data_IF_249733391304
#
_entry.id   IF_249733391304
#
_cell.length_a   1.000
_cell.length_b   1.000
_cell.length_c   1.000
_cell.angle_alpha   90.00
_cell.angle_beta   90.00
_cell.angle_gamma   90.00
#
_symmetry.space_group_name_H-M   'P 1'
#
loop_
_entity.id
_entity.type
_entity.pdbx_description
1 polymer ?
#
# COMPACT_ATOMS: atom_id res chain seq x y z
N UNK A 1 3.49 28.10 9.19
CA UNK A 1 4.53 27.07 9.67
C UNK A 1 5.61 27.71 10.66
N UNK A 2 5.73 27.48 11.78
CA UNK A 2 6.64 28.08 12.35
C UNK A 2 8.00 26.97 12.47
N UNK A 3 8.89 26.87 13.34
CA UNK A 3 10.09 26.41 12.72
C UNK A 3 10.99 26.74 12.05
N UNK A 4 12.38 26.46 11.70
CA UNK A 4 13.62 26.47 11.01
C UNK A 4 13.55 25.72 9.66
N UNK A 5 12.66 24.22 10.13
CA UNK A 5 12.71 22.77 8.94
C UNK A 5 14.21 22.37 9.37
N UNK A 6 14.82 22.41 10.08
CA UNK A 6 15.73 21.72 10.75
C UNK A 6 16.06 20.14 11.40
N UNK A 7 16.39 19.25 11.57
CA UNK A 7 15.82 17.69 12.43
C UNK A 7 15.61 18.41 13.78
N UNK A 8 16.63 19.40 14.03
CA UNK A 8 16.38 19.99 15.59
C UNK A 8 14.91 20.60 15.54
N UNK A 9 14.92 21.12 15.05
CA UNK A 9 13.18 22.25 14.62
C UNK A 9 12.49 22.29 13.36
N UNK A 10 11.39 21.32 13.02
CA UNK A 10 11.03 21.24 11.88
C UNK A 10 10.35 21.99 11.67
N UNK A 11 9.57 22.61 9.97
CA UNK A 11 8.76 23.46 10.25
C UNK A 11 7.44 22.17 10.66
N UNK A 12 6.65 23.33 11.33
CA UNK A 12 5.24 23.11 12.40
C UNK A 12 3.42 23.29 10.87
N UNK A 13 3.32 22.05 10.68
CA UNK A 13 2.28 22.03 9.69
C UNK A 13 0.80 22.26 10.74
N UNK A 14 0.03 23.28 10.53
CA UNK A 14 -1.26 23.16 11.64
C UNK A 14 -2.09 23.02 10.84
N UNK A 15 -2.21 23.57 9.30
CA UNK A 15 -3.44 23.38 8.54
C UNK A 15 -3.31 22.97 7.11
N UNK A 16 -4.14 22.73 6.15
CA UNK A 16 -4.07 22.68 5.17
C UNK A 16 -3.20 23.71 3.96
N UNK A 17 -3.14 24.76 4.43
CA UNK A 17 -2.69 26.43 4.04
C UNK A 17 -0.95 25.26 4.07
N UNK A 18 -0.57 25.32 5.43
CA UNK A 18 0.85 24.50 5.49
C UNK A 18 1.07 23.46 4.87
N UNK A 19 0.11 22.47 4.94
CA UNK A 19 0.39 21.52 3.76
C UNK A 19 0.98 21.72 2.24
N UNK A 20 0.05 22.60 1.74
CA UNK A 20 0.59 23.14 0.28
C UNK A 20 1.60 23.90 0.05
N UNK A 21 2.54 24.37 1.12
CA UNK A 21 3.77 24.77 1.28
C UNK A 21 4.61 24.05 1.79
N UNK A 22 4.70 23.10 1.52
CA UNK A 22 5.92 21.93 1.91
C UNK A 22 6.71 21.67 1.05
N UNK A 23 7.96 22.60 0.46
CA UNK A 23 8.74 22.78 -0.21
C UNK A 23 10.16 22.72 0.30
N UNK A 24 11.53 22.72 -0.39
CA UNK A 24 12.76 22.94 0.01
C UNK A 24 13.65 21.84 0.09
N UNK A 25 13.05 20.55 -0.67
CA UNK A 25 13.80 19.14 -1.02
C UNK A 25 14.10 18.54 0.14
N UNK A 26 15.69 17.84 0.18
CA UNK A 26 16.44 16.82 0.59
C UNK A 26 17.22 17.64 1.51
N UNK A 27 17.11 18.85 2.32
CA UNK A 27 16.96 19.65 3.20
C UNK A 27 16.12 19.56 4.31
N UNK A 28 15.22 19.68 4.27
CA UNK A 28 13.90 20.07 4.81
C UNK A 28 13.14 18.90 5.66
N UNK A 29 12.84 19.31 6.81
CA UNK A 29 12.31 18.95 8.23
C UNK A 29 10.72 19.18 8.06
N UNK A 30 9.89 18.49 8.47
CA UNK A 30 8.38 19.07 8.22
C UNK A 30 8.04 18.12 9.72
N UNK A 31 7.19 18.70 10.63
CA UNK A 31 6.09 17.96 11.44
C UNK A 31 4.61 18.65 11.82
N UNK A 32 3.80 17.33 11.51
CA UNK A 32 2.50 18.09 11.99
C UNK A 32 2.17 18.10 13.17
N UNK A 33 1.39 19.40 13.42
CA UNK A 33 0.96 19.82 14.60
C UNK A 33 -0.52 19.53 15.22
N UNK A 34 -1.32 19.44 14.63
CA UNK A 34 -2.61 18.92 14.12
C UNK A 34 -3.28 18.20 13.25
N UNK A 35 -4.30 17.85 13.32
CA UNK A 35 -4.88 17.02 12.51
C UNK A 35 -5.24 17.56 11.02
N UNK A 36 -4.83 17.42 9.60
CA UNK A 36 -5.75 17.66 8.64
C UNK A 36 -7.02 17.47 7.83
N UNK A 37 -7.94 18.11 8.07
CA UNK A 37 -9.16 17.45 7.44
C UNK A 37 -9.61 18.21 5.91
N UNK A 38 -9.35 17.72 5.33
CA UNK A 38 -9.67 18.12 3.81
C UNK A 38 -11.54 18.30 3.34
N UNK A 39 -12.39 17.95 4.41
CA UNK A 39 -13.54 18.18 4.29
C UNK A 39 -14.00 19.98 4.61
N UNK A 40 -13.11 20.43 5.51
CA UNK A 40 -13.26 22.11 6.09
C UNK A 40 -12.40 22.53 4.95
N UNK A 41 -11.57 21.92 4.14
CA UNK A 41 -11.21 22.95 2.80
C UNK A 41 -12.05 23.46 1.51
N UNK A 42 -11.80 24.16 1.43
CA UNK A 42 -11.98 24.84 -0.18
C UNK A 42 -12.22 23.56 -1.05
N UNK A 43 -11.38 22.76 -0.97
CA UNK A 43 -10.89 21.82 -2.19
C UNK A 43 -12.21 20.87 -2.80
N UNK A 44 -12.83 21.38 -3.38
CA UNK A 44 -14.03 20.60 -3.90
C UNK A 44 -13.33 19.29 -4.90
N UNK A 45 -13.68 18.29 -5.04
CA UNK A 45 -13.16 17.25 -5.64
C UNK A 45 -13.07 17.73 -7.06
N UNK A 46 -11.35 17.39 -7.24
CA UNK A 46 -11.47 17.35 -8.94
C UNK A 46 -9.27 18.06 -8.44
N UNK A 47 -9.14 17.62 -7.35
CA UNK A 47 -7.80 18.55 -6.81
C UNK A 47 -6.81 17.86 -7.34
N UNK A 48 -5.66 18.97 -8.14
CA UNK A 48 -4.42 18.32 -8.55
C UNK A 48 -3.86 18.22 -7.19
N UNK A 49 -2.52 17.07 -7.37
CA UNK A 49 -1.68 16.25 -6.61
C UNK A 49 -1.28 17.60 -5.69
N UNK A 50 -1.08 17.64 -4.11
CA UNK A 50 -0.38 18.28 -3.68
C UNK A 50 1.31 18.33 -3.81
N UNK A 51 1.65 19.22 -4.16
CA UNK A 51 3.47 19.42 -4.61
C UNK A 51 3.88 19.59 -3.34
N UNK A 52 5.02 18.46 -3.17
CA UNK A 52 5.18 18.18 -2.03
C UNK A 52 7.18 18.03 -2.49
N UNK A 53 7.98 18.51 -1.20
CA UNK A 53 9.42 18.24 -1.78
C UNK A 53 10.11 18.45 -0.12
N UNK A 54 10.47 17.41 0.38
CA UNK A 54 11.01 17.53 1.89
C UNK A 54 12.36 15.93 1.95
N UNK A 55 12.54 16.77 3.07
CA UNK A 55 13.95 15.23 3.81
C UNK A 55 12.56 14.42 4.41
N UNK A 56 12.16 14.81 5.59
CA UNK A 56 11.47 13.69 6.22
C UNK A 56 10.06 14.96 6.68
N UNK A 57 8.97 14.18 6.61
CA UNK A 57 7.87 14.20 7.27
C UNK A 57 7.17 13.24 8.57
N UNK A 58 7.32 13.57 9.74
CA UNK A 58 6.60 13.36 10.82
C UNK A 58 5.23 13.87 11.26
N UNK A 59 4.52 12.46 11.39
CA UNK A 59 2.72 13.06 11.44
C UNK A 59 2.53 13.29 13.01
N UNK A 60 3.62 12.96 13.75
CA UNK A 60 3.85 13.05 15.17
C UNK A 60 2.44 12.61 15.60
N UNK A 61 2.03 11.17 15.08
CA UNK A 61 0.93 10.70 15.11
C UNK A 61 -0.79 11.40 15.37
N UNK A 62 -0.46 12.01 14.21
CA UNK A 62 -2.17 13.28 13.51
C UNK A 62 -2.16 12.24 12.29
N UNK A 63 -3.50 12.51 11.87
CA UNK A 63 -3.83 12.33 10.67
C UNK A 63 -4.39 13.55 10.05
N UNK A 64 -4.20 13.06 8.22
CA UNK A 64 -4.99 13.60 7.71
C UNK A 64 -5.46 12.86 6.45
N UNK A 65 -7.02 13.62 6.79
CA UNK A 65 -8.22 12.84 6.62
C UNK A 65 -8.70 13.55 5.07
N UNK A 66 -9.87 12.65 4.81
CA UNK A 66 -10.96 13.19 3.94
C UNK A 66 -10.55 14.11 2.01
N UNK A 67 -9.22 13.42 1.74
CA UNK A 67 -8.73 13.30 1.05
C UNK A 67 -9.53 12.93 -0.47
N UNK A 68 -10.52 14.01 -1.37
CA UNK A 68 -10.94 13.19 -2.52
C UNK A 68 -10.07 13.65 -3.85
N UNK A 69 -9.47 12.60 -4.67
CA UNK A 69 -9.11 13.24 -5.88
C UNK A 69 -9.87 12.77 -7.04
N UNK A 70 -10.24 13.32 -7.82
CA UNK A 70 -10.84 12.67 -9.37
C UNK A 70 -10.42 13.24 -10.41
N UNK A 71 -9.80 12.58 -11.28
CA UNK A 71 -9.33 12.47 -12.80
C UNK A 71 -10.48 12.57 -13.63
N UNK A 72 -10.80 12.95 -14.53
CA UNK A 72 -11.79 12.48 -15.88
C UNK A 72 -10.81 12.26 -17.32
N UNK A 73 -9.93 12.49 -17.21
CA UNK A 73 -8.67 11.60 -18.24
C UNK A 73 -8.32 9.94 -17.51
N UNK A 74 -8.22 9.07 -18.06
CA UNK A 74 -7.24 7.57 -18.23
C UNK A 74 -6.06 7.34 -17.75
N UNK A 75 -5.25 8.63 -18.50
CA UNK A 75 -3.60 8.80 -18.37
C UNK A 75 -2.99 9.91 -17.54
N UNK A 76 -3.93 10.61 -17.27
CA UNK A 76 -3.26 11.19 -15.93
C UNK A 76 -3.38 10.81 -14.65
N UNK A 77 -2.05 11.14 -13.95
CA UNK A 77 -2.17 10.57 -12.11
C UNK A 77 -3.36 11.45 -11.47
N UNK A 78 -3.54 10.43 -11.25
CA UNK A 78 -4.31 10.54 -9.92
C UNK A 78 -3.65 10.17 -8.03
N UNK A 79 -3.34 11.64 -7.32
CA UNK A 79 -2.33 11.45 -6.47
C UNK A 79 -2.64 12.21 -5.31
N UNK A 80 -2.92 11.77 -4.28
CA UNK A 80 -3.03 12.91 -2.78
C UNK A 80 -1.58 13.98 -2.91
N UNK A 81 -0.48 13.21 -3.51
CA UNK A 81 0.53 13.83 -3.35
C UNK A 81 1.56 13.65 -4.80
N UNK A 82 2.27 15.01 -5.28
CA UNK A 82 3.29 14.75 -6.16
C UNK A 82 4.59 15.42 -5.77
N UNK A 83 5.52 14.17 -5.82
CA UNK A 83 6.83 14.34 -5.18
C UNK A 83 7.88 15.15 -5.94
N UNK A 84 8.36 16.26 -6.08
CA UNK A 84 8.52 16.82 -6.94
C UNK A 84 10.33 17.09 -6.64
N UNK A 85 11.07 16.83 -5.81
CA UNK A 85 12.32 16.96 -5.15
C UNK A 85 12.91 16.43 -3.88
N UNK A 86 13.96 16.02 -3.33
CA UNK A 86 14.74 15.30 -3.99
C UNK A 86 14.81 13.76 -4.55
N UNK A 87 15.64 13.06 -4.52
CA UNK A 87 15.85 11.95 -4.93
C UNK A 87 14.75 10.73 -4.16
N UNK A 88 15.00 11.37 -3.06
CA UNK A 88 14.03 10.35 -1.86
C UNK A 88 13.41 11.63 -0.64
N UNK A 89 12.33 10.67 0.17
CA UNK A 89 11.63 11.45 1.49
C UNK A 89 11.19 10.06 2.25
N UNK A 90 11.33 10.69 3.82
CA UNK A 90 10.83 9.67 4.63
C UNK A 90 9.75 10.14 5.21
N UNK A 91 8.56 9.86 5.38
CA UNK A 91 7.42 10.10 5.83
C UNK A 91 6.71 8.50 7.25
N UNK A 92 7.08 9.26 8.29
CA UNK A 92 6.56 8.40 9.41
C UNK A 92 5.32 8.94 10.47
N UNK A 93 5.12 8.27 10.74
CA UNK A 93 4.26 8.50 12.25
C UNK A 93 2.74 8.99 11.86
N UNK A 94 2.04 8.97 11.02
CA UNK A 94 1.45 9.27 9.62
C UNK A 94 0.27 8.65 9.92
N UNK A 95 -1.34 9.12 10.21
CA UNK A 95 -2.20 8.52 9.83
C UNK A 95 -2.70 8.64 8.46
N UNK A 96 -3.29 8.43 7.34
CA UNK A 96 -4.27 8.63 6.24
C UNK A 96 -5.58 8.22 5.92
N UNK A 97 -6.92 8.74 6.28
CA UNK A 97 -7.95 8.07 6.59
C UNK A 97 -8.76 8.98 5.61
N UNK A 98 -9.95 8.05 4.96
CA UNK A 98 -11.59 8.40 4.44
C UNK A 98 -10.24 9.19 3.01
N UNK A 99 -9.44 8.83 2.01
CA UNK A 99 -8.47 8.93 1.48
C UNK A 99 -9.58 8.47 -0.01
N UNK A 100 -9.69 9.43 -1.22
CA UNK A 100 -10.75 8.11 -2.13
C UNK A 100 -10.20 9.09 -3.27
N UNK A 101 -9.37 8.25 -3.93
CA UNK A 101 -9.20 8.38 -5.36
C UNK A 101 -9.87 7.69 -6.97
N UNK A 102 -10.36 8.69 -7.98
CA UNK A 102 -10.86 7.97 -8.59
C UNK A 102 -10.81 9.09 -9.84
N UNK A 103 -10.90 7.71 -10.94
CA UNK A 103 -10.48 7.80 -12.18
C UNK A 103 -8.83 8.16 -12.41
N UNK A 104 -8.22 8.26 -13.78
CA UNK A 104 -6.70 8.28 -13.90
C UNK A 104 -6.01 7.22 -13.40
N UNK A 105 -5.13 7.15 -13.28
CA UNK A 105 -3.80 6.27 -12.69
C UNK A 105 -4.02 7.21 -10.90
N UNK A 106 -4.14 5.96 -10.47
CA UNK A 106 -4.81 6.04 -8.86
C UNK A 106 -3.32 5.95 -7.86
N UNK A 107 -2.74 6.54 -7.41
CA UNK A 107 -1.65 6.43 -6.74
C UNK A 107 -1.12 7.61 -5.43
N UNK A 108 -1.15 7.35 -4.55
CA UNK A 108 -0.54 7.74 -3.27
C UNK A 108 0.15 8.98 -3.43
N UNK A 109 1.66 8.27 -3.65
CA UNK A 109 2.33 9.28 -4.14
C UNK A 109 2.36 9.10 -5.77
N UNK A 110 2.38 10.33 -6.08
CA UNK A 110 2.79 10.12 -7.82
C UNK A 110 4.38 10.63 -7.88
N UNK A 111 5.65 9.83 -8.10
CA UNK A 111 6.92 10.07 -8.33
C UNK A 111 7.38 10.28 -9.61
N UNK A 112 6.12 10.52 -10.98
CA UNK A 112 6.59 10.36 -12.17
C UNK A 112 7.33 11.15 -12.91
N UNK A 113 8.69 10.66 -13.59
CA UNK A 113 9.63 11.80 -13.42
C UNK A 113 10.96 12.19 -13.30
N UNK A 114 10.83 11.38 -12.21
CA UNK A 114 12.33 10.49 -11.50
C UNK A 114 12.29 9.43 -10.92
N UNK A 115 13.78 9.17 -10.72
CA UNK A 115 13.88 7.89 -9.95
C UNK A 115 14.05 7.99 -8.89
N UNK A 116 12.89 8.44 -7.93
CA UNK A 116 12.49 8.91 -6.42
C UNK A 116 11.82 7.84 -5.60
N UNK A 117 12.52 7.76 -4.25
CA UNK A 117 11.73 6.58 -3.32
C UNK A 117 10.98 7.76 -2.23
N UNK A 118 10.12 7.17 -1.76
CA UNK A 118 9.20 7.01 -0.50
C UNK A 118 9.64 5.98 0.55
N UNK A 119 9.90 6.66 1.90
CA UNK A 119 9.96 4.94 2.81
C UNK A 119 8.85 5.78 3.49
N UNK A 120 7.69 4.87 3.88
CA UNK A 120 6.82 4.85 4.55
C UNK A 120 6.76 4.19 6.04
N UNK A 121 6.92 5.08 7.08
CA UNK A 121 7.37 3.99 8.26
C UNK A 121 6.61 4.77 9.69
N UNK A 122 5.79 3.22 10.47
CA UNK A 122 4.94 3.58 10.90
C UNK A 122 3.81 4.12 10.72
N UNK A 123 3.35 4.30 9.77
CA UNK A 123 2.06 4.83 8.75
C UNK A 123 0.85 3.72 8.85
N UNK A 124 -0.24 4.67 9.42
CA UNK A 124 -1.72 3.78 8.93
C UNK A 124 -2.09 4.73 7.67
N UNK A 125 -2.56 3.88 7.00
CA UNK A 125 -3.10 3.93 5.38
C UNK A 125 -4.44 3.42 5.03
N UNK A 126 -5.51 4.05 4.95
CA UNK A 126 -6.84 3.40 4.70
C UNK A 126 -7.29 4.28 3.80
N UNK A 127 -7.12 3.93 1.96
CA UNK A 127 -7.41 4.37 0.93
C UNK A 127 -8.62 3.41 0.32
N UNK A 128 -9.90 4.49 -0.07
CA UNK A 128 -10.46 3.52 -1.61
C UNK A 128 -10.37 4.31 -2.74
N UNK A 129 -9.86 3.77 -4.23
CA UNK A 129 -9.71 3.64 -5.11
C UNK A 129 -10.72 3.02 -6.01
N UNK A 130 -10.97 3.70 -6.90
CA UNK A 130 -11.65 3.44 -8.34
C UNK A 130 -10.68 3.68 -9.68
N UNK A 131 -10.00 3.07 -10.29
CA UNK A 131 -9.39 3.28 -11.18
C UNK A 131 -9.92 2.68 -12.37
N UNK A 132 -9.47 3.81 -13.16
CA UNK A 132 -9.94 3.75 -14.53
C UNK A 132 -8.94 3.98 -15.62
N UNK A 133 -7.39 3.82 -14.67
CA UNK A 133 -6.26 4.03 -15.76
C UNK A 133 -5.42 3.20 -16.19
N UNK A 134 -4.38 3.49 -17.39
CA UNK A 134 -3.93 2.16 -17.83
C UNK A 134 -3.01 1.24 -17.30
N UNK A 135 -3.12 -0.03 -17.70
CA UNK A 135 -2.11 -0.88 -17.12
C UNK A 135 -0.83 -0.50 -16.63
N UNK A 136 -0.19 -0.77 -15.53
CA UNK A 136 1.33 -0.60 -15.65
C UNK A 136 1.66 0.17 -14.46
N UNK A 137 0.28 0.52 -13.39
CA UNK A 137 0.82 1.38 -12.55
C UNK A 137 0.48 0.91 -10.82
N UNK A 138 0.90 1.70 -9.99
CA UNK A 138 0.33 0.79 -8.43
C UNK A 138 0.44 1.89 -7.46
N UNK A 139 -0.84 1.73 -6.39
CA UNK A 139 -1.13 2.45 -5.87
C UNK A 139 0.40 3.02 -4.60
N UNK A 140 1.30 2.19 -4.76
CA UNK A 140 2.69 2.11 -3.57
C UNK A 140 3.51 1.89 -5.41
N UNK A 141 4.40 2.48 -5.98
CA UNK A 141 5.35 2.89 -6.84
C UNK A 141 6.65 3.39 -6.36
N UNK A 142 7.47 2.71 -6.04
CA UNK A 142 8.60 3.13 -5.59
C UNK A 142 8.49 3.50 -4.26
N UNK A 143 7.46 2.90 -3.45
CA UNK A 143 7.79 3.17 -1.84
C UNK A 143 8.32 1.93 -1.12
N UNK A 144 8.65 1.95 -0.06
CA UNK A 144 9.37 1.24 0.92
C UNK A 144 8.52 1.34 2.13
N UNK A 145 7.73 0.41 2.65
CA UNK A 145 7.08 0.26 3.18
C UNK A 145 7.51 -0.56 4.86
N UNK A 146 7.91 0.38 6.19
CA UNK A 146 8.16 -0.36 7.44
C UNK A 146 7.26 -0.33 8.90
N UNK A 147 6.70 -1.38 8.85
CA UNK A 147 5.83 -1.01 10.47
C UNK A 147 4.66 -0.60 9.91
N UNK A 148 4.11 -0.84 8.47
CA UNK A 148 2.68 0.03 8.41
C UNK A 148 1.55 -0.94 8.13
N UNK A 149 0.15 -0.04 8.44
CA UNK A 149 -1.01 -0.49 8.44
C UNK A 149 -1.64 -0.48 7.10
N UNK A 150 -2.28 -1.00 6.21
CA UNK A 150 -2.52 -0.54 4.69
C UNK A 150 -3.54 -1.52 4.42
N UNK A 151 -5.02 -0.81 4.23
CA UNK A 151 -6.19 -0.60 4.35
C UNK A 151 -6.42 -0.12 2.61
N UNK A 152 -6.66 -1.08 1.65
CA UNK A 152 -7.08 -0.63 0.46
C UNK A 152 -8.30 -1.42 0.25
N UNK A 153 -9.63 -0.29 -0.55
CA UNK A 153 -10.57 -0.63 -0.70
C UNK A 153 -11.08 -0.45 -1.67
N UNK A 154 -11.88 -0.90 -2.99
CA UNK A 154 -12.44 -0.34 -4.00
C UNK A 154 -12.55 -0.97 -5.42
N UNK A 155 -12.24 -0.51 -6.26
CA UNK A 155 -12.53 -0.86 -8.31
C UNK A 155 -11.30 -0.58 -8.61
N UNK A 156 -10.84 -1.88 -9.91
CA UNK A 156 -9.55 -1.29 -10.74
C UNK A 156 -9.87 -1.65 -11.92
N UNK A 157 -9.59 -1.23 -12.81
CA UNK A 157 -9.75 -1.57 -14.86
C UNK A 157 -8.09 -2.05 -14.67
N UNK A 158 -7.52 -1.84 -14.13
CA UNK A 158 -6.22 -2.68 -13.91
C UNK A 158 -5.20 -2.76 -12.85
N UNK A 159 -4.16 -3.43 -13.18
CA UNK A 159 -3.39 -4.60 -12.33
C UNK A 159 -2.13 -4.52 -12.02
N UNK A 160 -1.81 -3.25 -10.82
CA UNK A 160 -0.77 -3.68 -10.07
C UNK A 160 -1.01 -2.76 -8.93
N UNK A 161 -1.18 -3.06 -7.76
CA UNK A 161 -1.88 -2.83 -6.63
C UNK A 161 -0.85 -2.64 -5.72
N UNK A 162 0.29 -2.92 -5.33
CA UNK A 162 1.00 -2.64 -4.60
C UNK A 162 2.53 -3.43 -5.01
N UNK A 163 3.35 -1.71 -5.69
CA UNK A 163 4.20 -2.34 -6.22
C UNK A 163 5.24 -1.67 -5.39
N UNK A 164 5.68 -2.36 -4.12
CA UNK A 164 6.70 -1.99 -3.44
C UNK A 164 8.34 -2.43 -3.76
N UNK A 165 8.87 -1.67 -3.37
CA UNK A 165 10.65 -2.03 -3.83
C UNK A 165 10.79 -2.95 -2.32
N UNK A 166 10.74 -2.40 -0.97
CA UNK A 166 10.55 -3.57 -0.33
C UNK A 166 8.98 -3.50 1.05
N UNK A 167 8.84 -4.06 1.92
CA UNK A 167 7.49 -4.34 2.35
C UNK A 167 7.77 -5.34 3.90
N UNK A 168 8.83 -4.55 4.58
CA UNK A 168 8.63 -5.28 6.09
C UNK A 168 7.66 -5.17 7.34
N UNK A 169 7.55 -5.49 8.18
CA UNK A 169 6.59 -5.84 9.64
C UNK A 169 5.10 -4.95 8.86
N UNK A 170 4.45 -4.98 8.05
CA UNK A 170 3.43 -4.55 7.61
C UNK A 170 2.01 -5.36 7.53
N UNK A 171 1.22 -4.98 7.60
CA UNK A 171 -0.30 -5.82 7.66
C UNK A 171 -1.20 -4.81 6.32
N UNK A 172 -1.82 -5.44 5.20
CA UNK A 172 -2.09 -5.24 4.46
C UNK A 172 -3.79 -5.88 4.39
N UNK A 173 -4.61 -5.07 4.54
CA UNK A 173 -6.09 -5.78 4.43
C UNK A 173 -6.44 -5.00 2.59
N UNK A 174 -7.13 -6.07 1.80
CA UNK A 174 -7.10 -5.76 0.47
C UNK A 174 -8.63 -6.35 0.30
N UNK A 175 -9.46 -5.15 -0.15
CA UNK A 175 -10.84 -5.08 -0.71
C UNK A 175 -11.09 -4.95 -1.58
N UNK A 176 -10.97 -5.13 -2.89
CA UNK A 176 -10.95 -5.08 -4.21
C UNK A 176 -12.03 -6.09 -5.25
N UNK A 177 -12.43 -5.36 -6.67
CA UNK A 177 -13.21 -5.97 -7.25
C UNK A 177 -12.31 -5.13 -8.61
N UNK A 178 -12.08 -6.51 -9.44
CA UNK A 178 -10.76 -5.92 -10.38
C UNK A 178 -11.80 -6.77 -11.94
N UNK A 179 -12.24 -5.29 -12.59
CA UNK A 179 -12.45 -4.96 -13.50
C UNK A 179 -11.86 -5.26 -14.88
N UNK A 180 -11.91 -7.00 -15.38
CA UNK A 180 -11.17 -7.23 -16.30
C UNK A 180 -11.89 -6.26 -18.07
N UNK A 181 -10.53 -4.79 -18.12
CA UNK A 181 -11.35 -4.48 -19.31
C UNK A 181 -9.89 -4.84 -20.32
N UNK A 182 -8.97 -5.78 -20.17
CA UNK A 182 -7.35 -5.90 -20.98
C UNK A 182 -7.18 -7.51 -21.21
N UNK A 183 -7.45 -8.47 -21.66
CA UNK A 183 -6.84 -9.75 -21.56
C UNK A 183 -5.72 -9.98 -21.27
N UNK A 184 -4.51 -8.94 -21.91
CA UNK A 184 -3.40 -9.78 -21.62
C UNK A 184 -1.86 -9.15 -20.69
N UNK A 185 -3.04 -8.25 -19.59
CA UNK A 185 -2.18 -8.16 -18.50
C UNK A 185 -1.93 -8.81 -17.62
N UNK A 186 -0.73 -9.12 -16.84
CA UNK A 186 -0.06 -9.91 -15.56
C UNK A 186 -0.81 -9.01 -14.34
N UNK A 187 -2.01 -9.43 -13.53
CA UNK A 187 -2.24 -8.57 -12.37
C UNK A 187 -1.56 -9.10 -10.87
N UNK A 188 -0.81 -8.41 -10.64
CA UNK A 188 -0.17 -8.25 -9.24
C UNK A 188 -0.53 -7.56 -8.56
N UNK A 189 -1.05 -8.55 -6.80
CA UNK A 189 -1.38 -7.75 -6.03
C UNK A 189 -0.26 -7.05 -5.40
N UNK A 190 0.61 -7.88 -5.41
CA UNK A 190 2.41 -7.19 -4.79
C UNK A 190 3.09 -7.73 -5.89
N UNK A 191 4.56 -7.32 -5.42
CA UNK A 191 5.80 -7.26 -6.07
C UNK A 191 6.64 -6.80 -5.28
N UNK A 192 7.63 -7.00 -4.87
CA UNK A 192 8.91 -6.48 -4.33
C UNK A 192 9.45 -7.55 -3.68
N UNK A 193 10.19 -6.84 -2.32
CA UNK A 193 10.54 -7.97 -1.28
C UNK A 193 9.70 -7.93 0.07
N UNK A 194 9.34 -8.97 0.25
CA UNK A 194 8.10 -8.57 1.22
C UNK A 194 8.63 -9.94 2.67
N UNK A 195 8.61 -8.83 3.57
CA UNK A 195 9.57 -9.93 4.92
C UNK A 195 8.45 -9.77 5.99
N UNK A 196 8.24 -10.42 7.18
CA UNK A 196 7.32 -10.21 8.42
C UNK A 196 5.86 -9.27 8.17
N UNK A 197 5.34 -9.84 6.71
CA UNK A 197 3.85 -9.48 6.62
C UNK A 197 2.87 -10.08 6.98
N UNK A 198 1.75 -9.33 7.28
CA UNK A 198 0.35 -10.56 6.76
C UNK A 198 -0.27 -9.52 5.63
N UNK A 199 -1.04 -10.57 4.63
CA UNK A 199 -1.59 -10.10 3.78
C UNK A 199 -3.52 -10.45 4.04
N UNK A 200 -3.80 -9.76 3.93
CA UNK A 200 -5.85 -10.57 4.25
C UNK A 200 -6.60 -9.76 3.24
N UNK A 201 -7.52 -10.52 3.05
CA UNK A 201 -8.75 -9.48 2.21
C UNK A 201 -9.73 -10.60 1.34
N UNK A 202 -10.38 -9.96 0.85
CA UNK A 202 -10.96 -9.94 -0.17
C UNK A 202 -10.79 -9.94 -1.89
N UNK A 203 -10.42 -10.36 -2.61
CA UNK A 203 -10.17 -9.82 -4.09
C UNK A 203 -11.54 -10.31 -5.40
N UNK A 204 -12.63 -9.80 -5.82
CA UNK A 204 -13.18 -10.33 -6.47
C UNK A 204 -12.64 -10.05 -7.97
N UNK A 205 -12.92 -10.81 -8.89
CA UNK A 205 -12.35 -10.83 -10.45
C UNK A 205 -14.03 -11.13 -11.53
N UNK A 206 -14.48 -9.56 -11.56
CA UNK A 206 -15.26 -9.80 -12.88
C UNK A 206 -15.44 -10.60 -13.69
N UNK A 207 -14.45 -11.38 -14.30
CA UNK A 207 -14.11 -12.44 -15.96
C UNK A 207 -15.24 -12.47 -16.71
N UNK A 208 -15.05 -11.97 -17.84
CA UNK A 208 -14.82 -12.85 -18.81
C UNK A 208 -13.53 -13.61 -19.03
N UNK A 209 -13.70 -14.61 -19.30
CA UNK A 209 -12.25 -15.76 -19.81
C UNK A 209 -11.07 -15.34 -20.32
N UNK A 210 -9.89 -15.55 -19.33
CA UNK A 210 -8.47 -15.85 -20.21
C UNK A 210 -7.49 -14.90 -19.33
N UNK A 211 -8.04 -14.00 -18.15
CA UNK A 211 -6.92 -13.69 -17.81
C UNK A 211 -6.18 -14.17 -16.46
N UNK A 212 -5.14 -13.84 -16.68
CA UNK A 212 -4.07 -14.80 -15.75
C UNK A 212 -3.93 -13.61 -14.43
N UNK A 213 -4.28 -13.97 -13.47
CA UNK A 213 -4.16 -13.10 -12.09
C UNK A 213 -3.18 -14.14 -11.26
N UNK A 214 -1.87 -13.09 -10.61
CA UNK A 214 -1.23 -12.97 -10.02
C UNK A 214 -1.09 -12.71 -8.58
N UNK A 215 -1.31 -13.43 -7.31
CA UNK A 215 -0.98 -12.73 -5.89
C UNK A 215 0.29 -12.56 -5.76
N UNK A 216 1.31 -12.33 -6.05
CA UNK A 216 2.82 -12.06 -5.99
C UNK A 216 3.69 -11.99 -6.71
N UNK A 217 4.93 -11.61 -7.40
CA UNK A 217 5.95 -11.88 -7.90
C UNK A 217 7.09 -11.67 -6.86
N UNK A 218 7.18 -12.08 -6.16
CA UNK A 218 8.25 -11.20 -5.24
C UNK A 218 9.20 -12.56 -4.38
N UNK A 219 10.11 -12.18 -3.70
CA UNK A 219 10.97 -12.79 -2.24
C UNK A 219 9.91 -12.67 -1.22
N UNK A 220 9.39 -13.55 -0.82
CA UNK A 220 8.32 -13.79 0.16
C UNK A 220 9.48 -14.24 1.53
N UNK A 221 9.31 -13.76 2.81
CA UNK A 221 10.21 -14.21 4.04
C UNK A 221 9.14 -13.91 5.49
N UNK A 222 9.42 -15.08 5.95
CA UNK A 222 8.17 -14.82 7.22
C UNK A 222 7.03 -14.19 7.39
N UNK A 223 6.34 -14.18 6.05
CA UNK A 223 4.68 -13.48 6.10
C UNK A 223 3.87 -14.52 5.90
N UNK A 224 2.53 -13.71 6.01
CA UNK A 224 1.40 -14.99 6.51
C UNK A 224 0.16 -14.66 5.23
N UNK A 225 -0.36 -15.43 4.55
CA UNK A 225 -1.72 -14.96 3.74
C UNK A 225 -2.79 -15.61 3.73
N UNK A 226 -3.89 -14.56 4.08
CA UNK A 226 -5.51 -14.69 4.30
C UNK A 226 -6.37 -14.14 3.75
N UNK A 227 -6.04 -14.42 2.50
CA UNK A 227 -7.04 -13.42 0.80
C UNK A 227 -7.62 -14.22 0.07
N UNK A 228 -9.25 -13.84 0.18
CA UNK A 228 -9.84 -15.11 -0.25
C UNK A 228 -10.17 -14.29 -1.72
N UNK A 229 -10.38 -15.54 -2.84
CA UNK A 229 -10.03 -14.97 -4.51
C UNK A 229 -11.67 -15.32 -4.65
N UNK A 230 -12.45 -14.61 -5.20
CA UNK A 230 -13.75 -15.36 -5.72
C UNK A 230 -13.51 -14.89 -7.94
N UNK A 231 -14.07 -15.94 -8.45
CA UNK A 231 -14.19 -15.73 -9.68
C UNK A 231 -12.89 -15.66 -10.58
N UNK A 232 -11.68 -16.60 -9.77
CA UNK A 232 -10.61 -16.36 -10.65
C UNK A 232 -10.24 -17.44 -11.22
N UNK A 233 -10.49 -17.71 -13.00
CA UNK A 233 -9.89 -18.76 -13.76
C UNK A 233 -8.48 -19.03 -13.45
N UNK A 234 -7.68 -18.58 -14.33
CA UNK A 234 -6.33 -18.75 -14.16
C UNK A 234 -5.42 -18.08 -12.79
N UNK A 235 -4.84 -18.47 -11.95
CA UNK A 235 -4.16 -18.13 -10.62
C UNK A 235 -2.79 -18.58 -10.88
N UNK A 236 -1.70 -17.95 -10.48
CA UNK A 236 -0.46 -18.65 -10.11
C UNK A 236 0.43 -17.10 -8.96
N UNK A 237 1.37 -18.01 -8.39
CA UNK A 237 2.44 -17.51 -7.36
C UNK A 237 3.52 -17.71 -7.91
N UNK A 238 4.47 -16.40 -8.12
CA UNK A 238 5.93 -16.54 -8.80
C UNK A 238 6.73 -16.73 -8.01
N UNK A 239 7.00 -17.44 -6.38
CA UNK A 239 7.86 -16.55 -6.09
C UNK A 239 9.30 -17.58 -5.90
N UNK A 240 10.19 -16.82 -4.88
CA UNK A 240 10.93 -17.17 -3.84
C UNK A 240 10.57 -17.12 -2.51
N UNK A 241 10.35 -18.00 -1.84
CA UNK A 241 10.26 -18.49 -0.33
C UNK A 241 11.69 -18.71 0.67
N UNK A 242 11.67 -17.15 0.96
CA UNK A 242 13.13 -17.76 2.33
C UNK A 242 12.19 -17.71 3.44
N UNK A 243 12.69 -18.71 4.82
CA UNK A 243 12.78 -18.37 6.03
C UNK A 243 10.72 -19.36 5.90
N UNK A 244 10.24 -19.25 7.01
CA UNK A 244 8.83 -20.09 7.21
C UNK A 244 7.80 -18.74 6.66
N UNK A 245 7.27 -19.31 5.51
CA UNK A 245 5.09 -18.70 5.17
C UNK A 245 4.81 -19.67 5.23
N UNK A 246 3.27 -18.92 5.63
CA UNK A 246 2.30 -19.91 5.32
C UNK A 246 0.85 -19.24 5.15
N UNK A 247 -0.27 -19.57 4.46
CA UNK A 247 -1.60 -18.90 4.41
C UNK A 247 -2.44 -19.98 4.84
N UNK A 248 -3.69 -19.32 5.19
CA UNK A 248 -4.96 -20.33 5.59
C UNK A 248 -5.42 -20.78 4.49
N UNK A 249 -5.25 -22.18 4.37
CA UNK A 249 -5.82 -23.30 3.26
C UNK A 249 -7.19 -23.31 3.45
N UNK A 250 -8.02 -22.66 4.22
CA UNK A 250 -9.86 -22.22 4.62
C UNK A 250 -9.92 -21.39 3.99
N UNK A 251 -9.53 -20.13 4.05
CA UNK A 251 -9.66 -18.56 3.37
C UNK A 251 -9.20 -18.84 1.59
N UNK A 252 -8.54 -19.85 1.10
CA UNK A 252 -7.82 -19.98 0.41
C UNK A 252 -8.07 -20.67 -0.15
N UNK A 253 -9.58 -21.81 0.28
CA UNK A 253 -9.71 -23.13 -0.42
C UNK A 253 -9.60 -23.04 -1.90
N UNK A 254 -10.99 -21.97 -2.91
CA UNK A 254 -10.78 -22.15 -4.41
C UNK A 254 -9.38 -22.30 -4.83
N UNK A 255 -7.99 -21.69 -4.39
CA UNK A 255 -7.02 -21.38 -5.60
C UNK A 255 -6.04 -22.75 -4.98
N UNK A 256 -6.61 -23.64 -4.08
CA UNK A 256 -5.61 -24.92 -3.62
C UNK A 256 -4.97 -26.14 -4.37
N UNK A 257 -5.61 -26.17 -5.60
CA UNK A 257 -4.63 -26.82 -6.47
C UNK A 257 -3.59 -25.89 -7.67
N UNK A 258 -4.24 -24.58 -7.32
CA UNK A 258 -3.23 -23.28 -7.79
C UNK A 258 -1.78 -23.03 -6.96
N UNK A 259 -1.59 -23.34 -5.73
CA UNK A 259 -0.46 -22.93 -4.76
C UNK A 259 0.46 -23.59 -5.23
N UNK A 260 1.70 -22.99 -4.77
CA UNK A 260 2.91 -23.13 -5.43
C UNK A 260 3.19 -24.98 -3.71
N UNK A 261 3.61 -25.65 -4.50
CA UNK A 261 4.81 -26.48 -3.14
C UNK A 261 5.87 -25.63 -2.64
N UNK A 262 5.85 -25.74 -1.85
CA UNK A 262 7.27 -25.32 -1.47
C UNK A 262 7.64 -25.66 0.21
N UNK A 263 8.64 -26.34 0.50
CA UNK A 263 9.12 -26.54 1.86
C UNK A 263 8.92 -25.35 3.02
N UNK A 264 8.86 -24.21 2.65
CA UNK A 264 8.97 -22.65 3.11
C UNK A 264 7.78 -22.36 2.58
N UNK A 265 6.38 -22.88 2.33
CA UNK A 265 4.93 -22.09 2.47
C UNK A 265 4.04 -23.41 2.85
N UNK A 266 3.58 -23.04 4.15
CA UNK A 266 2.46 -24.18 5.10
C UNK A 266 1.27 -23.88 4.46
N UNK A 267 0.35 -24.86 4.12
CA UNK A 267 -0.87 -24.92 4.04
C UNK A 267 -1.40 -25.11 5.66
N UNK A 268 -2.27 -24.06 6.14
CA UNK A 268 -2.47 -24.59 7.67
C UNK A 268 -4.20 -24.33 7.80
N UNK A 269 -5.01 -24.83 8.82
CA UNK A 269 -6.10 -24.53 9.08
C UNK A 269 -5.52 -23.02 9.78
N UNK A 270 -6.92 -22.53 9.44
CA UNK A 270 -7.50 -21.33 10.26
C UNK A 270 -7.32 -21.40 12.14
N UNK A 271 -7.82 -22.54 12.38
CA UNK A 271 -7.18 -22.67 13.73
C UNK A 271 -5.68 -22.64 14.08
N UNK A 272 -4.94 -23.03 13.18
CA UNK A 272 -3.48 -23.47 13.00
C UNK A 272 -2.59 -22.03 13.07
N UNK A 273 -3.22 -21.19 11.91
CA UNK A 273 -2.63 -19.82 11.52
C UNK A 273 -2.75 -18.81 12.85
N UNK A 274 -4.01 -19.09 13.85
CA UNK A 274 -4.08 -18.27 15.10
C UNK A 274 -3.48 -18.93 16.22
N UNK A 275 -2.94 -20.49 15.94
CA UNK A 275 -2.12 -20.68 17.33
C UNK A 275 -0.70 -20.48 17.31
N UNK A 276 -0.43 -19.90 17.74
CA UNK A 276 0.92 -19.27 18.37
C UNK A 276 2.27 -20.35 19.02
N UNK A 277 1.30 -21.14 19.51
CA UNK A 277 2.54 -22.57 19.79
C UNK A 277 2.98 -23.42 18.65
N UNK A 278 1.75 -23.61 17.84
CA UNK A 278 1.90 -24.18 16.32
C UNK A 278 2.43 -23.31 15.17
N UNK A 279 2.59 -22.20 15.61
CA UNK A 279 3.65 -21.07 14.74
C UNK A 279 4.79 -21.53 14.92
N UNK A 280 4.99 -21.41 16.43
CA UNK A 280 6.41 -21.41 16.52
C UNK A 280 7.02 -22.97 16.49
N UNK A 281 6.29 -23.43 16.75
CA UNK A 281 6.84 -25.13 16.60
C UNK A 281 7.37 -25.49 14.96
N UNK A 282 6.25 -24.58 14.10
CA UNK A 282 7.28 -24.64 12.56
C UNK A 282 8.04 -23.27 12.23
N UNK A 283 8.94 -22.77 13.50
CA UNK A 283 10.02 -21.75 13.18
C UNK A 283 9.01 -20.10 12.46
N UNK A 284 7.87 -20.64 12.72
CA UNK A 284 7.29 -19.16 12.33
C UNK A 284 7.24 -18.06 13.48
N UNK A 285 8.01 -16.67 12.70
CA UNK A 285 8.45 -15.70 13.99
C UNK A 285 7.20 -15.31 14.83
N UNK A 286 6.88 -15.49 15.60
CA UNK A 286 6.14 -14.93 16.50
C UNK A 286 6.22 -14.06 17.73
N UNK A 287 6.11 -12.83 17.81
CA UNK A 287 6.34 -11.89 18.88
C UNK A 287 5.71 -12.32 20.11
N UNK A 288 6.07 -12.80 21.11
CA UNK A 288 5.21 -12.94 22.56
C UNK A 288 4.93 -12.00 22.96
N UNK A 289 3.91 -11.73 23.26
CA UNK A 289 2.85 -10.55 23.72
C UNK A 289 3.91 -10.17 25.22
N UNK A 290 4.58 -10.32 25.17
CA UNK A 290 5.45 -9.60 27.10
C UNK A 290 6.20 -9.17 26.97
N UNK A 291 6.03 -8.62 25.47
CA UNK A 291 6.71 -6.91 26.24
C UNK A 291 6.34 -5.58 25.15
N UNK A 292 5.47 -4.57 26.03
CA UNK A 292 4.88 -3.48 25.26
C UNK A 292 5.24 -3.10 26.62
#
# INVERSE_FOLDING_TARGET
MTGTGTQADPYIIMDYTDLCNITGGSTKYYKLGADIDFSQTDRKSDADSILVSFKDLDGDGHTISNYFGRRSSATSYNSMFKYTSPAYGTVKNLNFTGIYLSGGITCLFDMSGNANYVYLKNCRIATKINDTGQAGYAMFKNVWLTDCEVLIEGTSDYTKLITTAESTGCLFKINLTLLNKNVTSLLFVFKGNISFCGITGKIFCSSESGTNYKLTDSVISNSYFAISFDNVNNFSMNNSFSGVNFYDKEVMANLLEKMPVSDNFYALTTAQCKNVEYLQGIDFPCISGDSV
#
